data_IF_295697183915
#
_entry.id   IF_295697183915
#
_cell.length_a   1.000
_cell.length_b   1.000
_cell.length_c   1.000
_cell.angle_alpha   90.00
_cell.angle_beta   90.00
_cell.angle_gamma   90.00
#
_symmetry.space_group_name_H-M   'P 1'
#
loop_
_entity.id
_entity.type
_entity.pdbx_description
1 polymer ?
#
# COMPACT_ATOMS: atom_id res chain seq x y z
N UNK A 1 -14.24 16.17 -4.73
CA UNK A 1 -14.39 14.96 -3.63
C UNK A 1 -14.93 16.03 -2.69
N UNK A 2 -15.80 15.01 -1.76
CA UNK A 2 -16.81 15.44 -0.86
C UNK A 2 -16.30 14.29 0.44
N UNK A 3 -16.44 15.05 1.45
CA UNK A 3 -15.81 14.93 2.94
C UNK A 3 -17.08 15.21 4.08
N UNK A 4 -17.47 14.26 4.59
CA UNK A 4 -18.70 14.33 5.03
C UNK A 4 -18.44 15.04 6.72
N UNK A 5 -17.20 14.16 7.45
CA UNK A 5 -16.85 15.39 8.59
C UNK A 5 -15.21 14.98 8.51
N UNK A 6 -14.52 15.81 9.45
CA UNK A 6 -13.17 15.90 9.89
C UNK A 6 -13.46 16.58 11.24
N UNK A 7 -12.39 15.47 11.72
CA UNK A 7 -12.07 15.45 13.26
C UNK A 7 -10.43 15.87 13.37
N UNK A 8 -10.04 16.66 14.13
CA UNK A 8 -8.90 16.86 14.38
C UNK A 8 -8.70 17.40 15.85
N UNK A 9 -8.41 16.40 16.62
CA UNK A 9 -7.50 16.33 17.92
C UNK A 9 -6.21 16.41 18.33
N UNK A 10 -6.04 17.36 18.68
CA UNK A 10 -4.80 17.81 19.63
C UNK A 10 -4.58 17.08 21.18
N UNK A 11 -3.28 16.52 21.49
CA UNK A 11 -3.42 15.91 22.41
C UNK A 11 -1.89 15.82 23.30
N UNK A 12 -2.03 16.73 24.33
CA UNK A 12 -0.90 16.73 25.28
C UNK A 12 -0.18 15.81 25.09
N UNK A 13 0.59 15.53 25.18
CA UNK A 13 1.64 13.75 24.90
C UNK A 13 2.07 13.72 26.32
N UNK A 14 1.86 12.45 26.82
CA UNK A 14 2.26 11.88 28.12
C UNK A 14 3.32 10.69 27.44
N UNK A 15 4.13 10.26 28.87
CA UNK A 15 4.94 9.56 28.35
C UNK A 15 4.88 8.16 28.37
N UNK A 16 3.40 8.28 28.68
CA UNK A 16 2.85 6.61 28.62
C UNK A 16 1.48 6.65 26.82
N UNK A 17 1.89 7.62 26.32
CA UNK A 17 0.80 7.64 25.21
C UNK A 17 1.55 9.48 24.33
N UNK A 18 2.52 8.96 23.69
CA UNK A 18 2.92 10.35 23.35
C UNK A 18 2.38 10.67 22.01
N UNK A 19 0.87 10.32 21.75
CA UNK A 19 0.61 11.11 20.30
C UNK A 19 0.01 12.91 20.65
N UNK A 20 0.38 13.58 19.98
CA UNK A 20 0.04 14.93 19.86
C UNK A 20 -0.83 15.45 19.12
N UNK A 21 -1.35 15.02 17.90
CA UNK A 21 -2.36 14.96 17.05
C UNK A 21 -3.28 13.53 16.65
N UNK A 22 -4.26 13.45 16.96
CA UNK A 22 -5.31 12.83 16.25
C UNK A 22 -5.95 13.33 14.79
N UNK A 23 -5.98 12.36 13.82
CA UNK A 23 -6.70 13.25 12.74
C UNK A 23 -7.94 12.38 12.04
N UNK A 24 -8.77 12.23 12.22
CA UNK A 24 -10.09 11.23 11.57
C UNK A 24 -10.89 12.38 10.46
N UNK A 25 -11.16 11.59 9.32
CA UNK A 25 -11.78 11.78 8.28
C UNK A 25 -13.08 10.69 8.15
N UNK A 26 -13.95 11.13 7.81
CA UNK A 26 -15.25 10.15 7.48
C UNK A 26 -15.95 10.19 6.19
N UNK A 27 -16.10 9.17 5.36
CA UNK A 27 -17.35 9.37 4.08
C UNK A 27 -16.28 9.69 3.11
N UNK A 28 -15.52 10.22 2.94
CA UNK A 28 -14.67 10.46 1.75
C UNK A 28 -14.81 9.23 0.53
N UNK A 29 -15.23 10.74 -0.06
CA UNK A 29 -15.82 10.06 -1.74
C UNK A 29 -15.50 10.97 -2.73
N UNK A 30 -14.56 10.62 -3.62
CA UNK A 30 -14.03 11.16 -4.80
C UNK A 30 -14.40 10.55 -6.25
N UNK A 31 -15.11 11.31 -6.73
CA UNK A 31 -15.49 10.76 -8.41
C UNK A 31 -14.78 11.65 -9.03
N UNK A 32 -14.12 10.85 -9.82
CA UNK A 32 -13.37 11.56 -11.29
C UNK A 32 -13.93 10.69 -12.46
N UNK A 33 -13.89 11.07 -13.80
CA UNK A 33 -14.05 10.78 -14.50
C UNK A 33 -12.92 9.10 -15.12
N UNK A 34 -12.33 9.52 -14.54
CA UNK A 34 -11.13 8.32 -14.42
C UNK A 34 -11.65 7.13 -13.83
N UNK A 35 -11.66 7.64 -12.23
CA UNK A 35 -12.07 6.67 -11.04
C UNK A 35 -13.22 7.25 -10.20
N UNK A 36 -13.33 6.34 -9.14
CA UNK A 36 -14.12 6.39 -8.31
C UNK A 36 -13.49 5.88 -6.94
N UNK A 37 -13.25 6.91 -6.03
CA UNK A 37 -12.79 6.35 -4.80
C UNK A 37 -13.52 6.58 -3.70
N UNK A 38 -13.75 5.37 -2.70
CA UNK A 38 -14.70 6.21 -1.73
C UNK A 38 -13.85 4.93 -0.52
N UNK A 39 -13.72 5.81 0.68
CA UNK A 39 -13.28 5.59 1.91
C UNK A 39 -14.21 5.71 3.06
N UNK A 40 -14.21 4.81 4.31
CA UNK A 40 -15.27 5.18 5.16
C UNK A 40 -14.69 5.92 6.01
N UNK A 41 -13.88 5.69 6.33
CA UNK A 41 -13.10 6.53 7.35
C UNK A 41 -11.20 6.26 7.49
N UNK A 42 -10.58 7.17 7.71
CA UNK A 42 -8.95 7.28 7.59
C UNK A 42 -8.81 8.38 9.17
N UNK A 43 -8.27 7.44 9.82
CA UNK A 43 -7.66 7.47 11.00
C UNK A 43 -6.26 7.57 10.83
N UNK A 44 -5.74 9.31 11.25
CA UNK A 44 -4.08 9.59 11.57
C UNK A 44 -3.55 9.42 13.18
N UNK A 45 -2.92 9.04 13.27
CA UNK A 45 -2.35 9.03 14.55
C UNK A 45 -0.83 9.73 14.28
N UNK A 46 0.13 11.14 14.89
CA UNK A 46 0.75 11.01 14.82
C UNK A 46 1.46 11.20 15.95
N UNK A 47 2.92 10.85 16.45
CA UNK A 47 3.49 10.64 17.78
C UNK A 47 4.89 11.55 17.46
N UNK A 48 4.73 12.12 19.24
CA UNK A 48 5.78 13.39 19.09
C UNK A 48 6.98 12.24 19.35
N UNK A 49 8.38 12.40 19.52
CA UNK A 49 9.50 11.49 18.87
C UNK A 49 9.24 10.22 19.20
N UNK A 50 9.24 9.44 18.51
CA UNK A 50 8.68 8.24 18.57
C UNK A 50 10.15 7.08 18.96
N UNK A 51 11.09 7.80 18.71
CA UNK A 51 12.43 6.90 18.63
C UNK A 51 12.79 7.08 20.20
N UNK A 52 12.39 8.44 20.85
CA UNK A 52 13.11 8.42 21.95
C UNK A 52 12.06 7.96 23.48
N UNK A 53 11.10 7.90 23.07
CA UNK A 53 9.72 7.17 23.66
C UNK A 53 9.62 5.23 23.49
N UNK A 54 10.45 5.11 22.42
CA UNK A 54 10.25 3.48 21.97
C UNK A 54 8.97 2.93 21.96
N UNK A 55 7.97 4.36 21.63
CA UNK A 55 6.75 3.80 21.78
C UNK A 55 6.27 2.86 20.37
N UNK A 56 7.15 3.29 19.12
CA UNK A 56 6.26 2.80 17.85
C UNK A 56 7.80 2.30 17.32
N UNK A 57 7.64 1.38 16.32
CA UNK A 57 8.63 1.07 15.52
C UNK A 57 9.80 1.70 14.57
N UNK A 58 9.30 3.06 14.65
CA UNK A 58 9.91 4.19 13.97
C UNK A 58 9.22 4.91 13.23
N UNK A 59 8.10 4.70 12.43
CA UNK A 59 7.22 5.81 12.14
C UNK A 59 6.80 6.80 13.29
N UNK A 60 6.73 7.98 12.37
CA UNK A 60 6.08 9.18 13.04
C UNK A 60 4.20 9.55 13.03
N UNK A 61 4.28 8.45 11.79
CA UNK A 61 2.77 8.83 11.86
C UNK A 61 2.09 6.91 11.80
N UNK A 62 1.11 6.52 11.96
CA UNK A 62 0.72 5.42 11.70
C UNK A 62 -1.22 5.88 10.97
N UNK A 63 -1.20 5.38 9.91
CA UNK A 63 -2.36 5.55 9.08
C UNK A 63 -3.73 4.50 8.90
N UNK A 64 -4.61 4.65 9.70
CA UNK A 64 -6.29 3.32 9.18
C UNK A 64 -6.68 3.81 8.16
N UNK A 65 -7.17 3.06 7.67
CA UNK A 65 -8.04 3.42 5.97
C UNK A 65 -9.20 2.03 6.02
N UNK A 66 -10.07 2.45 6.73
CA UNK A 66 -11.09 1.57 6.50
C UNK A 66 -12.32 1.75 5.14
N UNK A 67 -12.39 0.78 5.30
CA UNK A 67 -13.44 0.12 3.81
C UNK A 67 -12.78 0.83 2.72
N UNK A 68 -11.36 1.04 2.32
CA UNK A 68 -10.84 1.57 0.80
C UNK A 68 -11.19 0.70 -0.30
N UNK A 69 -12.13 1.55 -0.96
CA UNK A 69 -12.51 1.30 -2.56
C UNK A 69 -12.25 2.02 -3.22
N UNK A 70 -11.35 1.07 -4.62
CA UNK A 70 -10.88 1.93 -5.37
C UNK A 70 -11.49 1.51 -6.78
N UNK A 71 -12.49 2.26 -8.01
CA UNK A 71 -12.96 1.71 -9.01
C UNK A 71 -12.30 2.17 -9.74
N UNK A 72 -11.74 1.49 -10.64
CA UNK A 72 -10.82 2.57 -12.17
C UNK A 72 -11.66 1.98 -13.36
N UNK A 73 -12.21 3.31 -14.47
CA UNK A 73 -13.26 2.69 -15.40
C UNK A 73 -12.61 2.15 -16.55
N UNK A 74 -11.33 2.35 -16.86
CA UNK A 74 -10.77 2.09 -17.89
C UNK A 74 -8.71 2.04 -17.51
N UNK A 75 -8.31 0.85 -17.70
CA UNK A 75 -7.02 0.86 -17.15
C UNK A 75 -6.30 2.09 -18.19
N UNK A 76 -6.70 2.55 -18.87
CA UNK A 76 -5.98 3.45 -19.99
C UNK A 76 -5.73 4.90 -18.72
N UNK A 77 -7.17 4.55 -18.20
CA UNK A 77 -6.99 6.41 -17.60
C UNK A 77 -6.67 6.05 -15.94
N UNK A 78 -5.72 4.80 -15.38
CA UNK A 78 -5.15 4.79 -14.13
C UNK A 78 -4.37 6.24 -13.99
N UNK A 79 -5.11 6.86 -12.81
CA UNK A 79 -4.64 8.06 -11.55
C UNK A 79 -3.00 7.41 -11.64
N UNK A 80 -1.91 8.70 -11.44
CA UNK A 80 -0.95 8.46 -11.52
C UNK A 80 -0.02 7.42 -10.29
N UNK A 81 -1.30 8.12 -9.08
CA UNK A 81 -0.42 7.48 -7.65
C UNK A 81 -0.75 6.00 -8.07
N UNK A 82 -1.73 5.82 -8.61
CA UNK A 82 -1.93 4.16 -8.89
C UNK A 82 -0.74 3.42 -9.55
N UNK A 83 -1.08 3.84 -10.74
CA UNK A 83 0.43 3.73 -11.55
C UNK A 83 1.65 3.49 -10.28
N UNK A 84 2.26 4.07 -9.90
CA UNK A 84 3.31 4.18 -8.69
C UNK A 84 2.55 3.19 -7.70
N UNK A 85 1.85 3.32 -7.30
CA UNK A 85 1.50 2.17 -5.89
C UNK A 85 1.59 0.82 -6.79
N UNK A 86 1.02 0.55 -7.88
CA UNK A 86 1.38 -0.86 -8.92
C UNK A 86 2.75 -0.53 -8.89
N UNK A 87 3.64 0.01 -9.68
CA UNK A 87 4.91 -0.05 -10.00
C UNK A 87 5.11 -0.37 -8.55
N UNK A 88 5.43 0.25 -7.74
CA UNK A 88 6.07 -0.24 -6.20
C UNK A 88 5.96 -1.68 -5.91
N UNK A 89 4.96 -2.24 -5.97
CA UNK A 89 4.37 -3.79 -5.79
C UNK A 89 4.81 -4.30 -6.36
N UNK A 90 4.54 -3.82 -7.83
CA UNK A 90 5.61 -4.71 -8.82
C UNK A 90 7.19 -5.31 -8.53
N UNK A 91 7.54 -4.01 -7.95
CA UNK A 91 8.97 -3.78 -7.72
C UNK A 91 9.71 -4.38 -6.59
N UNK A 92 8.53 -4.49 -5.93
CA UNK A 92 8.80 -5.13 -4.45
C UNK A 92 8.18 -7.20 -4.43
N UNK A 93 7.38 -7.02 -5.48
CA UNK A 93 7.24 -8.49 -5.47
C UNK A 93 8.36 -9.27 -6.00
N UNK A 94 8.93 -8.27 -7.29
CA UNK A 94 10.14 -8.82 -8.31
C UNK A 94 11.28 -8.79 -7.48
N UNK A 95 11.98 -7.73 -6.40
CA UNK A 95 13.06 -7.57 -6.15
C UNK A 95 13.13 -7.90 -4.44
N UNK A 96 12.06 -7.82 -3.64
CA UNK A 96 11.50 -8.25 -2.51
C UNK A 96 12.19 -9.42 -1.73
N UNK A 97 12.29 -9.58 -0.69
CA UNK A 97 12.85 -10.60 -0.16
C UNK A 97 11.34 -11.12 0.09
N UNK A 98 11.03 -12.29 -0.12
CA UNK A 98 9.50 -13.33 0.53
C UNK A 98 10.34 -13.91 1.85
N UNK A 99 9.41 -13.37 2.52
CA UNK A 99 9.34 -13.99 4.23
C UNK A 99 8.30 -14.93 4.34
N UNK A 100 7.33 -15.04 3.90
CA UNK A 100 6.04 -15.77 3.68
C UNK A 100 5.25 -15.83 2.34
N UNK A 101 4.73 -16.79 2.58
CA UNK A 101 3.61 -16.58 1.64
C UNK A 101 2.75 -18.42 1.54
N UNK A 102 1.56 -18.48 2.04
CA UNK A 102 0.87 -19.66 2.54
C UNK A 102 -0.09 -19.49 1.65
N UNK A 103 -0.73 -20.91 1.27
CA UNK A 103 -2.10 -21.82 0.23
C UNK A 103 -2.10 -20.51 -1.01
N UNK A 104 -1.04 -20.34 -1.71
CA UNK A 104 -1.48 -19.45 -2.74
C UNK A 104 -2.29 -20.68 -3.52
N UNK A 105 -3.20 -20.30 -4.14
CA UNK A 105 -4.41 -21.37 -5.02
C UNK A 105 -4.33 -19.47 -6.26
N UNK A 106 -4.25 -21.21 -7.22
CA UNK A 106 -4.39 -20.30 -8.76
C UNK A 106 -5.67 -21.10 -9.72
N UNK A 107 -6.45 -20.61 -10.36
CA UNK A 107 -7.44 -21.29 -11.15
C UNK A 107 -7.68 -20.51 -12.05
N UNK A 108 -8.09 -21.78 -13.30
CA UNK A 108 -8.12 -20.68 -14.86
C UNK A 108 -9.41 -21.75 -15.00
N UNK A 109 -10.58 -20.93 -15.62
CA UNK A 109 -11.61 -21.35 -16.13
C UNK A 109 -11.61 -21.06 -17.45
N UNK A 110 -11.80 -22.14 -18.27
CA UNK A 110 -12.10 -21.54 -19.84
C UNK A 110 -13.40 -21.97 -19.94
N UNK A 111 -14.76 -21.06 -20.65
CA UNK A 111 -16.02 -21.36 -20.94
C UNK A 111 -16.06 -20.24 -22.19
N UNK A 112 -17.46 -19.69 -22.74
CA UNK A 112 -17.53 -18.59 -23.17
C UNK A 112 -17.03 -17.25 -22.76
N UNK A 113 -16.68 -16.88 -21.35
CA UNK A 113 -15.75 -16.23 -20.49
C UNK A 113 -14.42 -16.86 -20.39
N UNK A 114 -13.49 -16.51 -19.94
CA UNK A 114 -12.88 -16.84 -19.12
C UNK A 114 -12.47 -16.31 -18.17
N UNK A 115 -12.19 -16.86 -17.21
CA UNK A 115 -11.63 -16.20 -15.55
C UNK A 115 -10.38 -17.08 -14.78
N UNK A 116 -9.66 -16.09 -14.82
CA UNK A 116 -8.49 -16.24 -14.06
C UNK A 116 -8.82 -15.90 -12.39
N UNK A 117 -8.26 -16.55 -11.41
CA UNK A 117 -8.51 -16.50 -10.31
C UNK A 117 -6.94 -17.12 -9.22
N UNK A 118 -7.16 -15.78 -8.84
CA UNK A 118 -5.09 -16.03 -7.67
C UNK A 118 -5.92 -15.58 -6.37
N UNK A 119 -5.71 -16.76 -5.52
CA UNK A 119 -6.19 -16.57 -4.03
C UNK A 119 -4.89 -16.91 -2.94
N UNK A 120 -4.32 -15.98 -1.93
CA UNK A 120 -3.12 -16.23 -1.04
C UNK A 120 -3.33 -15.64 0.31
N UNK A 121 -3.10 -16.22 1.17
CA UNK A 121 -2.98 -16.40 2.56
C UNK A 121 -1.42 -15.93 3.10
N UNK A 122 -1.60 -15.31 4.09
CA UNK A 122 -0.38 -14.88 4.92
C UNK A 122 0.76 -14.25 3.95
N UNK A 123 0.63 -13.61 3.21
CA UNK A 123 1.74 -12.85 2.18
C UNK A 123 2.18 -11.72 2.86
N UNK A 124 3.88 -12.23 3.05
CA UNK A 124 4.46 -11.42 3.67
C UNK A 124 5.73 -10.88 2.97
N UNK A 125 6.19 -9.45 2.27
CA UNK A 125 7.28 -8.95 1.95
C UNK A 125 7.81 -8.52 2.27
N UNK A 126 9.11 -8.04 2.35
CA UNK A 126 10.14 -7.59 2.78
C UNK A 126 10.57 -6.54 1.55
N UNK A 127 10.53 -5.13 1.57
CA UNK A 127 10.86 -4.43 0.04
C UNK A 127 12.07 -4.12 0.39
N UNK A 128 12.93 -3.20 -0.38
CA UNK A 128 14.18 -2.72 -0.42
C UNK A 128 14.53 -1.64 0.70
N UNK A 129 13.44 -0.83 0.70
CA UNK A 129 13.17 0.20 1.81
C UNK A 129 12.94 -0.37 3.29
N UNK A 130 13.11 -1.63 3.93
CA UNK A 130 13.41 -2.53 4.98
C UNK A 130 12.01 -2.26 5.50
N UNK A 131 10.87 -2.36 4.49
CA UNK A 131 9.29 -2.65 4.75
C UNK A 131 8.61 -3.90 4.68
N UNK A 132 8.23 -3.78 5.70
CA UNK A 132 7.43 -5.39 5.47
C UNK A 132 5.97 -4.73 5.15
N UNK A 133 5.20 -5.30 3.57
CA UNK A 133 3.80 -5.79 3.19
C UNK A 133 3.62 -7.08 3.72
N UNK A 134 2.51 -7.08 4.81
CA UNK A 134 1.54 -7.94 5.24
C UNK A 134 0.30 -8.05 4.38
N UNK A 135 -0.46 -9.07 4.12
CA UNK A 135 -1.65 -9.05 3.65
C UNK A 135 -2.23 -10.44 4.06
N UNK A 136 -2.70 -10.58 4.70
CA UNK A 136 -3.66 -11.72 5.90
C UNK A 136 -4.33 -12.79 4.57
N UNK A 137 -4.73 -11.95 3.71
CA UNK A 137 -5.52 -12.66 2.89
C UNK A 137 -5.71 -11.75 1.17
N UNK A 138 -5.45 -12.16 -0.11
CA UNK A 138 -5.41 -11.58 -1.33
C UNK A 138 -6.24 -12.65 -2.03
N UNK A 139 -7.22 -11.93 -2.82
CA UNK A 139 -8.25 -12.80 -3.46
C UNK A 139 -8.01 -11.90 -4.96
N UNK A 140 -7.74 -12.49 -5.73
CA UNK A 140 -7.47 -11.28 -7.45
C UNK A 140 -8.38 -12.35 -8.14
N UNK A 141 -9.36 -12.04 -9.30
CA UNK A 141 -9.73 -12.65 -10.40
C UNK A 141 -9.84 -11.20 -11.25
N UNK A 142 -9.41 -12.11 -12.54
CA UNK A 142 -10.07 -11.77 -13.89
C UNK A 142 -10.64 -11.96 -14.68
N UNK A 143 -11.73 -12.12 -15.06
CA UNK A 143 -13.15 -12.12 -15.79
C UNK A 143 -12.60 -12.00 -17.16
N UNK A 144 -12.57 -11.89 -18.49
CA UNK A 144 -12.33 -11.74 -19.18
C UNK A 144 -13.54 -12.50 -20.94
N UNK A 145 -14.03 -11.80 -21.78
CA UNK A 145 -14.95 -12.20 -22.55
C UNK A 145 -14.14 -11.84 -24.11
N UNK A 146 -14.12 -12.76 -24.49
CA UNK A 146 -13.37 -13.02 -25.98
C UNK A 146 -14.05 -11.83 -27.13
N UNK A 147 -15.49 -11.76 -26.88
CA UNK A 147 -15.89 -11.47 -28.10
C UNK A 147 -15.70 -10.04 -28.34
N UNK A 148 -15.95 -9.31 -26.87
CA UNK A 148 -15.92 -7.51 -27.06
C UNK A 148 -14.57 -6.99 -26.32
N UNK A 149 -13.48 -7.47 -26.37
CA UNK A 149 -12.32 -7.62 -25.82
C UNK A 149 -11.93 -6.58 -24.86
N UNK A 150 -12.83 -6.87 -23.75
CA UNK A 150 -13.46 -6.28 -22.45
C UNK A 150 -13.36 -7.32 -21.33
N UNK A 151 -12.38 -7.26 -20.47
CA UNK A 151 -12.08 -7.19 -19.21
C UNK A 151 -12.44 -6.57 -17.87
N UNK A 152 -12.67 -7.62 -16.86
CA UNK A 152 -12.92 -7.04 -15.53
C UNK A 152 -12.06 -7.43 -14.42
N UNK A 153 -11.10 -6.53 -13.86
CA UNK A 153 -10.54 -7.23 -12.36
C UNK A 153 -10.97 -6.62 -11.04
N UNK A 154 -11.06 -7.56 -10.43
CA UNK A 154 -11.35 -6.81 -9.09
C UNK A 154 -10.13 -7.98 -8.03
N UNK A 155 -10.09 -7.33 -7.64
CA UNK A 155 -9.10 -7.40 -5.99
C UNK A 155 -9.20 -6.67 -4.71
N UNK A 156 -9.34 -8.05 -3.88
CA UNK A 156 -9.78 -7.80 -2.53
C UNK A 156 -8.64 -8.04 -1.68
N UNK A 157 -8.06 -7.31 -0.65
CA UNK A 157 -7.43 -7.49 0.01
C UNK A 157 -7.62 -7.03 1.56
N UNK A 158 -7.35 -8.40 2.44
CA UNK A 158 -7.47 -8.09 4.00
C UNK A 158 -6.38 -8.29 4.71
N UNK A 159 -6.98 -7.50 6.03
CA UNK A 159 -6.22 -7.20 6.98
C UNK A 159 -4.40 -6.21 6.46
N UNK A 160 -4.09 -5.79 5.03
CA UNK A 160 -3.13 -5.01 4.60
C UNK A 160 -2.40 -4.41 5.84
N UNK A 161 -0.89 -4.51 6.01
CA UNK A 161 -0.59 -3.67 6.64
C UNK A 161 0.93 -3.41 5.64
N UNK A 162 0.70 -1.97 5.79
CA UNK A 162 2.27 -1.23 5.87
C UNK A 162 3.33 -1.01 6.73
N UNK A 163 4.84 -1.96 6.92
CA UNK A 163 4.44 -1.29 8.43
C UNK A 163 6.26 -1.57 8.25
N UNK A 164 7.18 -0.11 8.75
CA UNK A 164 8.23 -0.27 8.72
C UNK A 164 9.18 -1.12 9.59
N UNK A 165 10.38 -1.80 9.08
CA UNK A 165 10.91 -2.57 10.10
C UNK A 165 12.26 -1.86 10.87
N UNK A 166 12.23 -2.15 12.17
CA UNK A 166 13.46 -1.39 12.89
C UNK A 166 14.35 -2.05 12.26
N UNK A 167 15.14 -1.39 11.77
CA UNK A 167 16.77 -1.52 11.40
C UNK A 167 17.15 -1.18 13.12
N UNK A 168 17.03 -2.63 13.41
CA UNK A 168 18.11 -2.41 15.28
C UNK A 168 19.21 -1.74 15.30
N UNK A 169 20.18 -1.20 14.30
CA UNK A 169 21.48 -0.82 14.39
C UNK A 169 21.52 0.68 15.07
N UNK A 170 20.35 1.32 15.61
CA UNK A 170 20.85 2.53 16.27
C UNK A 170 19.99 2.46 17.09
N UNK A 171 21.09 1.61 18.27
CA UNK A 171 20.86 1.14 19.73
C UNK A 171 21.57 2.40 20.51
N UNK A 172 22.14 3.39 19.92
CA UNK A 172 23.23 4.03 20.85
C UNK A 172 23.02 5.81 20.68
N UNK A 173 21.86 6.17 20.44
CA UNK A 173 21.74 7.96 20.37
C UNK A 173 21.09 8.44 21.58
N UNK A 174 21.99 8.88 22.47
CA UNK A 174 21.23 9.35 23.52
C UNK A 174 20.70 10.89 22.87
N UNK A 175 19.36 11.39 24.26
CA UNK A 175 18.13 12.34 23.56
C UNK A 175 18.89 13.43 22.85
N UNK A 176 20.40 13.95 23.04
CA UNK A 176 21.10 14.93 22.73
C UNK A 176 21.54 14.53 20.97
N UNK A 177 21.26 13.15 20.44
CA UNK A 177 21.12 13.24 19.26
C UNK A 177 20.38 12.98 18.33
N UNK A 178 19.37 12.91 19.06
CA UNK A 178 18.19 12.55 18.40
C UNK A 178 17.70 14.11 18.08
N UNK A 179 17.58 14.84 19.13
CA UNK A 179 17.30 16.57 18.86
C UNK A 179 18.81 17.09 17.51
N UNK A 180 19.66 16.63 17.53
CA UNK A 180 20.68 16.89 16.58
C UNK A 180 19.83 16.59 14.97
N UNK A 181 19.88 14.81 14.87
CA UNK A 181 19.15 14.25 13.89
C UNK A 181 17.49 14.99 13.73
N UNK A 182 16.56 15.24 14.68
CA UNK A 182 15.32 15.52 14.47
C UNK A 182 15.00 16.68 13.12
N UNK A 183 15.77 18.03 13.13
CA UNK A 183 15.59 18.99 11.69
C UNK A 183 15.74 18.05 10.54
N UNK A 184 16.55 16.92 10.14
CA UNK A 184 17.09 16.24 9.04
C UNK A 184 15.97 15.01 8.68
N UNK A 185 15.54 14.50 9.70
CA UNK A 185 14.89 13.29 9.76
C UNK A 185 13.08 13.99 9.40
N UNK A 186 12.92 15.64 10.16
CA UNK A 186 11.53 16.23 9.59
C UNK A 186 11.60 16.77 8.59
N UNK A 187 12.82 16.88 7.77
CA UNK A 187 13.38 17.21 6.56
C UNK A 187 12.78 16.00 5.15
N UNK A 188 13.12 15.21 6.00
CA UNK A 188 13.27 13.93 5.20
C UNK A 188 11.68 13.18 5.01
N UNK A 189 11.25 13.81 6.21
CA UNK A 189 9.54 13.28 6.85
C UNK A 189 8.70 14.21 5.17
N UNK A 190 8.89 15.60 5.38
CA UNK A 190 8.34 16.19 4.47
C UNK A 190 8.75 16.16 3.03
N UNK A 191 9.92 15.59 2.71
CA UNK A 191 10.46 15.42 1.45
C UNK A 191 9.46 13.99 0.94
N UNK A 192 9.51 12.91 1.98
CA UNK A 192 9.46 11.68 1.60
C UNK A 192 8.50 10.90 2.74
N UNK A 193 7.26 11.30 3.10
CA UNK A 193 6.11 11.28 3.89
C UNK A 193 5.84 9.42 3.80
N UNK A 194 5.98 8.88 3.00
CA UNK A 194 5.51 7.43 2.61
C UNK A 194 6.67 6.67 3.73
N UNK A 195 8.36 7.45 3.74
CA UNK A 195 9.11 6.19 4.34
C UNK A 195 9.26 6.42 5.91
N UNK A 196 8.23 7.75 6.34
CA UNK A 196 7.81 7.48 7.90
C UNK A 196 6.04 7.11 8.08
N UNK A 197 5.36 6.79 7.09
CA UNK A 197 3.95 6.41 7.54
C UNK A 197 3.70 5.15 7.83
N UNK A 198 3.35 4.25 8.70
CA UNK A 198 2.62 2.90 8.89
C UNK A 198 1.62 3.08 8.43
N UNK A 199 1.01 2.06 7.30
CA UNK A 199 -0.49 1.88 7.13
C UNK A 199 -1.37 0.85 7.42
N UNK A 200 -2.39 0.95 7.78
CA UNK A 200 -3.25 -0.51 8.07
C UNK A 200 -4.72 -0.05 7.32
N UNK A 201 -4.78 -0.79 6.77
CA UNK A 201 -6.22 -1.03 5.95
C UNK A 201 -7.15 -2.46 6.20
N UNK A 202 -7.89 -2.42 7.36
CA UNK A 202 -8.87 -3.68 7.30
C UNK A 202 -9.30 -4.46 6.11
N UNK A 203 -9.61 -3.49 4.98
CA UNK A 203 -9.84 -4.15 3.63
C UNK A 203 -9.81 -3.15 2.32
N UNK A 204 -9.55 -3.67 1.54
CA UNK A 204 -8.81 -2.70 0.38
C UNK A 204 -9.62 -3.58 -1.03
N UNK A 205 -10.64 -2.53 -1.37
CA UNK A 205 -11.68 -3.44 -2.64
C UNK A 205 -10.94 -2.70 -3.80
N UNK A 206 -10.44 -2.91 -4.97
CA UNK A 206 -9.63 -2.82 -6.01
C UNK A 206 -10.40 -3.01 -7.00
N UNK A 207 -11.26 -2.62 -8.11
CA UNK A 207 -12.09 -2.78 -9.06
C UNK A 207 -11.56 -1.83 -10.25
N UNK A 208 -11.53 -3.00 -11.13
CA UNK A 208 -11.10 -2.23 -12.74
C UNK A 208 -12.54 -2.78 -13.89
N UNK A 209 -12.99 -1.48 -14.40
CA UNK A 209 -14.53 -2.26 -15.03
C UNK A 209 -14.15 -2.91 -16.21
N UNK A 210 -12.94 -1.87 -17.11
CA UNK A 210 -12.68 -2.40 -18.21
C UNK A 210 -10.87 -2.90 -18.49
N UNK A 211 -10.50 -3.67 -17.77
CA UNK A 211 -9.02 -4.20 -18.19
C UNK A 211 -8.39 -4.55 -19.14
N UNK A 212 -7.60 -3.99 -20.04
CA UNK A 212 -6.79 -4.63 -21.02
C UNK A 212 -5.48 -5.20 -20.03
N UNK A 213 -5.45 -6.27 -20.54
CA UNK A 213 -4.10 -7.21 -20.32
C UNK A 213 -2.80 -6.12 -20.99
N UNK A 214 -2.45 -5.79 -22.12
CA UNK A 214 -2.12 -5.24 -22.84
C UNK A 214 -1.40 -3.41 -22.47
N UNK A 215 -2.65 -2.81 -21.53
CA UNK A 215 -2.32 -1.69 -21.15
C UNK A 215 -1.48 -2.13 -19.26
N UNK A 216 -1.23 -3.21 -19.31
CA UNK A 216 -0.71 -3.58 -17.69
C UNK A 216 0.23 -3.42 -17.91
N UNK A 217 1.13 -2.38 -17.71
CA UNK A 217 2.43 -1.79 -17.84
C UNK A 217 2.81 -2.94 -16.28
N UNK A 218 2.35 -3.52 -16.17
CA UNK A 218 2.63 -5.06 -15.68
C UNK A 218 3.52 -5.52 -16.16
N UNK A 219 2.83 -6.00 -17.34
CA UNK A 219 4.12 -7.21 -18.17
C UNK A 219 4.65 -6.21 -18.98
N UNK A 220 4.66 -5.06 -19.34
CA UNK A 220 5.77 -4.28 -20.10
C UNK A 220 7.17 -4.56 -18.81
N UNK A 221 6.70 -3.92 -17.86
CA UNK A 221 8.00 -4.02 -16.45
C UNK A 221 8.14 -5.40 -16.52
N UNK A 222 7.59 -5.97 -16.43
CA UNK A 222 7.72 -7.55 -15.54
C UNK A 222 8.64 -8.33 -17.32
N UNK A 223 8.22 -7.63 -18.06
CA UNK A 223 9.42 -8.20 -19.46
C UNK A 223 10.73 -7.54 -19.70
N UNK A 224 10.35 -6.25 -19.18
CA UNK A 224 11.71 -5.68 -18.98
C UNK A 224 13.07 -6.04 -18.21
N UNK A 225 12.56 -6.44 -16.80
CA UNK A 225 12.90 -6.84 -15.95
C UNK A 225 13.89 -8.16 -15.92
N UNK A 226 12.57 -9.50 -16.62
CA UNK A 226 13.08 -10.54 -17.15
C UNK A 226 14.38 -10.17 -17.74
N UNK A 227 14.12 -9.62 -19.06
CA UNK A 227 15.08 -9.12 -20.11
C UNK A 227 16.87 -8.69 -19.44
N UNK A 228 15.84 -8.05 -18.33
CA UNK A 228 17.84 -7.00 -17.43
C UNK A 228 18.63 -8.55 -16.99
N UNK A 229 17.62 -9.61 -16.10
CA UNK A 229 17.96 -10.12 -15.50
C UNK A 229 18.86 -11.84 -16.17
N UNK A 230 17.93 -11.80 -17.61
CA UNK A 230 18.61 -12.54 -18.54
C UNK A 230 19.90 -12.15 -19.37
N UNK A 231 20.05 -11.05 -19.70
CA UNK A 231 21.43 -10.44 -19.84
C UNK A 231 22.58 -10.27 -19.02
N UNK A 232 22.00 -10.14 -17.45
CA UNK A 232 23.48 -10.42 -16.83
C UNK A 232 24.04 -11.85 -16.62
N UNK A 233 23.06 -12.73 -17.18
CA UNK A 233 23.42 -14.58 -16.39
C UNK A 233 24.00 -14.75 -18.05
N UNK A 234 24.25 -14.32 -19.03
CA UNK A 234 25.10 -14.57 -19.95
C UNK A 234 25.74 -14.00 -20.69
#
# INVERSE_FOLDING_TARGET
>A
MSISSIRIQFHLPKCAHPRWLSFTATEIEEKQPSHHLSVATIHATLWLFPYLLRFTSGPWTNVGVDDFRLRIYTSQATPGWVADLRSNLITSILSGEYLRLDDLKTGVFFGDEWKISASVHNWHILNWQNRIYSLVKLDAQLLRNWVNDTGKFVMIAEECRWTKVRSFEKRGDSFLWQMVYFPSDLWKFIRDPMSFIDVYSPRADITFDNFRIRDSELLKELGAKAREMYEQHY
#
